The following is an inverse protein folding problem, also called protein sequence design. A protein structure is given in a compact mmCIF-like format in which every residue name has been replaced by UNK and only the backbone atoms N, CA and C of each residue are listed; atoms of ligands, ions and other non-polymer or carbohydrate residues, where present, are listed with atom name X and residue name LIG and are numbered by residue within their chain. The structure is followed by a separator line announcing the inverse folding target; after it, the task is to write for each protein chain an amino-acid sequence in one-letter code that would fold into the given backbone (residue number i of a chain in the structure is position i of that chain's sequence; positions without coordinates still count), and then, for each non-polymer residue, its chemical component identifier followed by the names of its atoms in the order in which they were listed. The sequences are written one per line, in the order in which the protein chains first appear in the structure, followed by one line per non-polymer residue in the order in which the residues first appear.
data_IF_747824748329
#
_entry.id   IF_747824748329
#
_cell.length_a   1.000
_cell.length_b   1.000
_cell.length_c   1.000
_cell.angle_alpha   90.00
_cell.angle_beta   90.00
_cell.angle_gamma   90.00
#
_symmetry.space_group_name_H-M   'P 1'
#
loop_
_entity.id
_entity.type
_entity.pdbx_description
1 polymer ?
#
# COMPACT_ATOMS: atom_id res chain seq x y z
N UNK A 1 8.05 -23.01 -6.39
CA UNK A 1 8.94 -22.22 -6.44
C UNK A 1 9.28 -21.81 -4.95
N UNK A 2 9.72 -22.70 -3.74
CA UNK A 2 10.31 -22.26 -2.63
C UNK A 2 11.06 -20.93 -3.16
N UNK A 3 10.76 -19.30 -2.61
CA UNK A 3 11.66 -18.56 -2.37
C UNK A 3 12.02 -19.03 -1.22
N UNK A 4 13.11 -18.24 -0.80
CA UNK A 4 14.28 -18.71 0.01
C UNK A 4 14.21 -17.93 1.21
N UNK A 5 13.87 -18.14 2.19
CA UNK A 5 14.28 -17.62 4.02
C UNK A 5 15.61 -17.48 3.66
N UNK A 6 16.52 -18.38 4.00
CA UNK A 6 17.70 -18.16 3.40
C UNK A 6 18.74 -16.65 2.80
N UNK A 7 17.58 -15.60 1.59
CA UNK A 7 18.67 -15.49 1.14
C UNK A 7 17.77 -13.61 1.98
N UNK A 8 16.76 -13.73 1.93
CA UNK A 8 16.50 -12.62 3.30
C UNK A 8 17.70 -12.55 4.62
N UNK A 9 17.65 -13.95 5.16
CA UNK A 9 18.41 -13.89 6.55
C UNK A 9 19.97 -13.15 5.76
N UNK A 10 20.67 -13.98 4.71
CA UNK A 10 21.86 -13.42 4.37
C UNK A 10 21.89 -12.18 3.85
N UNK A 11 20.67 -11.75 3.39
CA UNK A 11 21.03 -10.26 3.05
C UNK A 11 20.52 -9.32 4.38
N UNK A 12 20.06 -10.15 5.47
CA UNK A 12 20.12 -9.35 7.11
C UNK A 12 21.11 -9.15 7.76
N UNK A 13 22.18 -10.28 7.69
CA UNK A 13 23.06 -10.72 8.25
C UNK A 13 24.63 -10.08 7.18
N UNK A 14 24.30 -9.89 6.37
CA UNK A 14 25.56 -8.73 5.53
C UNK A 14 25.58 -7.71 5.88
N UNK A 15 24.02 -6.79 6.01
CA UNK A 15 23.71 -5.89 6.56
C UNK A 15 24.27 -5.38 8.24
N UNK A 16 24.33 -6.47 8.81
CA UNK A 16 24.86 -6.52 10.05
C UNK A 16 26.24 -6.45 10.32
N UNK A 17 27.06 -7.46 9.32
CA UNK A 17 28.66 -7.34 9.71
C UNK A 17 29.11 -6.02 8.51
N UNK A 18 28.10 -5.13 7.83
CA UNK A 18 28.97 -3.90 7.51
C UNK A 18 28.81 -2.95 8.08
N UNK A 19 28.39 -2.98 9.12
CA UNK A 19 28.43 -2.11 10.39
C UNK A 19 29.64 -1.68 11.45
N UNK A 20 30.27 -0.67 11.15
CA UNK A 20 31.75 -0.74 11.60
C UNK A 20 31.37 -0.55 13.47
N UNK A 21 32.75 -0.57 14.31
CA UNK A 21 32.08 -0.40 15.46
C UNK A 21 31.78 1.62 15.96
N UNK A 22 32.14 2.17 15.35
CA UNK A 22 32.14 3.80 15.21
C UNK A 22 30.19 4.11 14.88
N UNK A 23 29.50 3.17 14.15
CA UNK A 23 27.69 3.00 13.98
C UNK A 23 27.18 2.69 15.31
N UNK A 24 28.06 1.99 16.21
CA UNK A 24 27.39 1.50 17.56
C UNK A 24 27.20 2.96 18.67
N UNK A 25 26.17 3.86 18.15
CA UNK A 25 26.01 4.84 19.34
C UNK A 25 24.92 4.28 19.97
N UNK A 26 24.76 4.00 21.09
CA UNK A 26 23.75 3.79 21.94
C UNK A 26 22.90 2.35 21.97
N UNK A 27 23.81 1.46 22.11
CA UNK A 27 22.86 0.11 22.38
C UNK A 27 22.47 -0.13 24.26
N UNK A 28 21.66 -0.85 23.99
CA UNK A 28 20.35 -0.48 25.20
C UNK A 28 20.74 -1.72 26.03
N UNK A 29 20.68 -2.26 27.46
CA UNK A 29 20.79 -3.39 27.97
C UNK A 29 19.99 -3.15 28.94
N UNK A 30 19.56 -4.72 29.05
CA UNK A 30 18.34 -4.71 30.18
C UNK A 30 19.07 -5.41 31.62
N UNK A 31 19.29 -4.48 32.57
CA UNK A 31 18.93 -4.86 33.95
C UNK A 31 17.82 -4.20 34.52
N UNK A 32 17.32 -5.29 35.14
CA UNK A 32 16.18 -5.12 35.87
C UNK A 32 16.23 -3.77 36.85
N UNK A 33 15.58 -2.59 36.07
CA UNK A 33 15.12 -1.35 36.26
C UNK A 33 15.46 -0.07 35.81
N UNK A 34 14.29 0.40 35.14
CA UNK A 34 14.10 1.68 34.36
C UNK A 34 14.67 1.71 32.69
N UNK A 35 14.38 2.77 32.23
CA UNK A 35 13.34 2.46 30.95
C UNK A 35 14.20 2.86 29.76
N UNK A 36 14.06 2.70 28.61
CA UNK A 36 13.85 3.11 26.97
C UNK A 36 15.37 2.40 26.21
N UNK A 37 15.15 1.99 25.52
CA UNK A 37 14.78 1.90 23.72
C UNK A 37 14.86 0.98 22.98
N UNK A 38 14.53 1.37 21.65
CA UNK A 38 13.72 0.36 21.07
C UNK A 38 14.69 0.39 19.39
N UNK A 39 15.26 -0.50 18.42
CA UNK A 39 15.56 0.34 17.18
C UNK A 39 14.61 -1.04 15.75
N UNK A 40 14.06 -0.14 15.68
CA UNK A 40 13.16 -0.39 14.18
C UNK A 40 13.58 0.15 13.30
N UNK A 41 13.79 -1.11 12.27
CA UNK A 41 14.04 -0.67 10.99
C UNK A 41 13.36 0.22 10.32
N UNK A 42 13.15 1.15 9.70
CA UNK A 42 12.27 2.09 8.76
C UNK A 42 10.93 2.46 9.17
N UNK A 43 10.74 2.70 10.18
CA UNK A 43 10.35 3.92 10.81
C UNK A 43 10.22 4.97 12.32
N UNK A 44 10.53 6.10 12.43
CA UNK A 44 10.99 6.73 13.79
C UNK A 44 9.86 6.94 14.54
N UNK A 45 9.23 5.78 15.15
CA UNK A 45 7.88 6.09 16.24
C UNK A 45 8.33 7.29 17.41
N UNK A 46 7.86 8.50 17.77
CA UNK A 46 7.09 8.52 19.07
C UNK A 46 6.67 8.28 19.61
N UNK A 47 6.56 8.02 20.90
CA UNK A 47 6.33 7.12 22.11
C UNK A 47 5.13 7.73 22.12
N UNK A 48 4.02 6.58 22.52
CA UNK A 48 2.58 7.12 22.89
C UNK A 48 2.17 6.10 24.32
N UNK A 49 1.37 6.51 25.12
CA UNK A 49 0.71 5.79 26.74
C UNK A 49 0.83 4.31 25.74
N UNK A 50 -0.23 4.32 25.04
CA UNK A 50 -0.04 2.77 24.89
C UNK A 50 1.28 1.53 24.98
N UNK A 51 2.30 2.36 24.45
CA UNK A 51 3.54 1.85 24.51
C UNK A 51 4.29 1.54 25.35
N UNK A 52 4.03 1.89 26.69
CA UNK A 52 4.27 1.76 27.94
C UNK A 52 3.58 0.47 28.65
N UNK A 53 2.37 0.62 28.66
CA UNK A 53 1.67 -0.68 28.80
C UNK A 53 2.17 -2.04 27.99
N UNK A 54 2.70 -1.96 26.87
CA UNK A 54 2.93 -3.23 25.72
C UNK A 54 4.85 -3.39 26.57
N UNK A 55 5.65 -2.59 26.73
CA UNK A 55 6.96 -2.88 27.05
C UNK A 55 6.52 -3.44 29.00
N UNK A 56 5.74 -2.79 29.52
CA UNK A 56 5.43 -3.47 30.85
C UNK A 56 4.71 -4.85 30.74
N UNK A 57 3.89 -5.12 29.48
CA UNK A 57 3.79 -6.77 29.45
C UNK A 57 4.69 -7.13 28.89
N UNK A 58 5.92 -7.24 28.23
CA UNK A 58 7.05 -7.69 28.13
C UNK A 58 8.40 -7.62 28.84
N UNK A 59 8.42 -7.27 29.64
CA UNK A 59 9.33 -7.37 30.74
C UNK A 59 8.41 -8.03 32.37
N UNK A 60 7.11 -8.36 31.92
CA UNK A 60 6.60 -9.12 32.97
C UNK A 60 6.64 -10.49 32.55
N UNK A 61 6.55 -10.59 31.08
CA UNK A 61 6.42 -12.13 30.48
C UNK A 61 8.14 -12.25 30.72
N UNK A 62 8.97 -11.69 30.62
CA UNK A 62 10.48 -11.91 30.96
C UNK A 62 10.88 -11.96 32.68
N UNK A 63 10.10 -11.85 34.00
CA UNK A 63 10.23 -11.83 34.44
C UNK A 63 8.74 -13.15 35.16
N UNK A 64 8.00 -13.93 34.52
CA UNK A 64 7.63 -14.97 34.47
C UNK A 64 8.18 -16.20 34.05
N UNK A 65 7.82 -17.39 35.08
CA UNK A 65 8.17 -18.51 34.36
C UNK A 65 7.73 -19.39 33.28
N UNK A 66 6.64 -18.61 32.49
CA UNK A 66 5.74 -19.10 31.24
C UNK A 66 7.08 -18.55 30.34
N UNK A 67 7.88 -17.71 30.49
CA UNK A 67 8.69 -17.01 29.29
C UNK A 67 9.12 -18.44 28.01
N UNK A 68 9.21 -19.41 28.34
CA UNK A 68 9.86 -20.66 28.01
C UNK A 68 8.80 -21.19 26.94
N UNK A 69 7.42 -21.46 27.66
CA UNK A 69 6.68 -21.82 26.75
C UNK A 69 6.27 -21.26 25.42
N UNK A 70 6.61 -19.77 25.63
CA UNK A 70 5.51 -18.66 24.62
C UNK A 70 7.42 -18.47 23.47
N UNK A 71 8.11 -19.23 23.65
CA UNK A 71 9.38 -18.79 22.75
C UNK A 71 9.28 -20.14 21.99
N UNK A 72 9.91 -19.51 20.62
CA UNK A 72 9.81 -20.55 19.50
C UNK A 72 11.34 -20.22 18.85
N UNK A 73 12.33 -21.49 18.74
CA UNK A 73 14.09 -20.77 17.85
C UNK A 73 14.13 -20.68 16.47
N UNK A 74 14.15 -19.94 16.17
CA UNK A 74 14.35 -19.44 14.72
C UNK A 74 15.65 -20.02 14.35
N UNK A 75 16.32 -19.64 13.93
CA UNK A 75 18.31 -19.87 14.09
C UNK A 75 19.29 -19.11 14.75
N UNK A 76 21.00 -19.40 14.72
CA UNK A 76 21.71 -18.51 15.18
C UNK A 76 21.38 -17.29 16.06
N UNK A 77 20.68 -17.79 17.39
CA UNK A 77 20.58 -17.48 18.52
C UNK A 77 19.47 -16.51 18.28
N UNK A 78 19.04 -16.30 17.59
CA UNK A 78 17.24 -15.72 17.21
C UNK A 78 16.21 -16.75 17.84
N UNK A 79 15.11 -16.09 18.74
CA UNK A 79 13.51 -16.76 19.03
C UNK A 79 12.91 -15.37 18.60
N UNK A 80 11.51 -16.33 18.50
CA UNK A 80 10.30 -15.34 18.43
C UNK A 80 9.46 -15.97 19.91
N UNK A 81 9.08 -14.64 20.21
CA UNK A 81 8.31 -14.79 21.50
C UNK A 81 7.28 -14.50 21.14
N UNK A 82 5.64 -15.01 21.37
CA UNK A 82 4.35 -14.32 21.75
C UNK A 82 4.43 -13.95 22.84
N UNK A 83 3.83 -12.30 22.90
CA UNK A 83 3.60 -11.72 23.94
C UNK A 83 1.81 -11.82 24.57
N UNK A 84 1.26 -11.22 23.52
CA UNK A 84 -0.20 -11.94 23.62
C UNK A 84 -0.79 -12.19 21.98
N UNK A 85 -2.21 -12.70 22.04
CA UNK A 85 -2.84 -13.35 20.89
C UNK A 85 -2.56 -12.31 19.77
N UNK A 86 -1.62 -11.20 19.76
CA UNK A 86 -1.87 -9.85 18.66
C UNK A 86 -0.56 -9.64 18.67
N UNK A 87 0.55 -9.96 19.33
CA UNK A 87 1.99 -9.37 19.61
C UNK A 87 2.84 -10.48 19.64
N UNK A 88 3.80 -10.19 18.62
CA UNK A 88 5.02 -10.85 18.72
C UNK A 88 6.44 -10.38 18.70
N UNK A 89 7.49 -10.76 19.32
CA UNK A 89 8.72 -10.37 19.35
C UNK A 89 9.83 -10.97 18.44
N UNK A 90 10.62 -10.71 17.55
CA UNK A 90 11.88 -11.52 17.20
C UNK A 90 12.79 -11.27 18.50
N UNK A 91 13.23 -12.00 19.17
CA UNK A 91 14.39 -11.76 19.95
C UNK A 91 15.84 -12.60 19.93
N UNK A 92 16.96 -11.95 20.16
CA UNK A 92 18.59 -12.72 20.01
C UNK A 92 18.88 -12.94 21.62
N UNK A 93 19.39 -13.31 21.93
CA UNK A 93 20.38 -13.73 22.77
C UNK A 93 22.03 -14.08 22.88
N UNK A 94 22.22 -12.78 23.45
CA UNK A 94 24.19 -12.41 23.14
C UNK A 94 24.55 -12.01 24.27
N UNK A 95 25.79 -12.51 24.76
CA UNK A 95 26.58 -12.14 26.13
C UNK A 95 25.82 -12.11 27.49
N UNK A 96 24.90 -13.41 28.05
CA UNK A 96 23.55 -13.51 28.71
C UNK A 96 22.76 -12.23 28.88
N UNK A 97 22.22 -11.55 27.60
CA UNK A 97 21.21 -10.97 27.31
C UNK A 97 20.18 -10.93 26.34
N UNK A 98 19.06 -11.00 26.52
CA UNK A 98 17.96 -10.29 25.49
C UNK A 98 17.53 -9.98 24.95
N UNK A 99 17.84 -9.26 23.71
CA UNK A 99 17.88 -8.28 22.89
C UNK A 99 16.37 -8.49 21.97
N UNK A 100 15.40 -7.66 22.03
CA UNK A 100 14.61 -7.32 21.31
C UNK A 100 14.87 -6.57 20.08
N UNK A 101 14.59 -7.51 18.87
CA UNK A 101 15.39 -7.13 17.46
C UNK A 101 13.85 -6.85 16.71
N UNK A 102 12.89 -7.20 16.87
CA UNK A 102 11.66 -6.97 16.12
C UNK A 102 10.32 -7.25 17.07
N UNK A 103 9.67 -6.22 16.63
CA UNK A 103 8.12 -6.00 17.15
C UNK A 103 6.78 -5.97 16.12
N UNK A 104 6.49 -7.38 15.95
CA UNK A 104 5.02 -7.42 15.37
C UNK A 104 3.92 -7.41 16.03
N UNK A 105 3.52 -6.04 15.51
CA UNK A 105 1.91 -5.71 16.18
C UNK A 105 1.14 -6.12 15.45
N UNK A 106 0.14 -6.87 15.85
CA UNK A 106 -1.37 -7.28 15.47
C UNK A 106 -1.07 -8.54 14.35
N UNK A 107 0.19 -9.77 14.91
CA UNK A 107 0.40 -10.83 14.63
C UNK A 107 -0.87 -11.54 14.53
N UNK A 108 -1.14 -12.09 13.50
CA UNK A 108 -2.39 -13.32 13.07
C UNK A 108 -2.14 -14.24 12.86
N UNK A 109 -2.32 -15.26 13.54
CA UNK A 109 -2.14 -17.20 13.14
C UNK A 109 -3.45 -17.49 12.47
N UNK A 110 -3.30 -18.01 11.62
CA UNK A 110 -4.05 -18.69 10.07
C UNK A 110 -4.62 -19.86 10.77
N UNK A 111 -5.61 -19.86 11.92
CA UNK A 111 -6.24 -21.09 12.20
C UNK A 111 -7.55 -21.33 11.66
N UNK A 112 -8.06 -22.57 12.34
CA UNK A 112 -9.42 -22.88 11.58
C UNK A 112 -10.74 -21.58 11.79
N UNK A 113 -10.39 -20.98 13.06
CA UNK A 113 -11.57 -20.11 12.99
C UNK A 113 -11.25 -18.54 12.06
N UNK A 114 -10.19 -18.47 11.83
CA UNK A 114 -9.85 -17.07 10.97
C UNK A 114 -9.81 -17.24 9.77
N UNK A 115 -9.08 -19.07 8.97
CA UNK A 115 -9.67 -19.43 7.99
C UNK A 115 -11.56 -18.95 7.59
N UNK A 116 -11.90 -19.65 8.60
CA UNK A 116 -13.33 -19.31 8.29
C UNK A 116 -13.95 -17.93 7.77
N UNK A 117 -13.59 -17.47 8.92
CA UNK A 117 -13.84 -15.76 9.11
C UNK A 117 -13.17 -15.58 7.79
N UNK A 118 -12.31 -15.62 7.08
CA UNK A 118 -11.45 -15.03 5.76
C UNK A 118 -12.61 -15.15 4.50
N UNK A 119 -13.06 -16.63 4.77
CA UNK A 119 -13.50 -17.04 3.95
C UNK A 119 -15.37 -16.75 3.59
N UNK A 120 -15.81 -16.24 4.44
CA UNK A 120 -17.12 -15.67 5.03
C UNK A 120 -16.91 -13.89 4.43
N UNK A 121 -15.72 -13.72 4.66
CA UNK A 121 -15.59 -12.45 4.31
C UNK A 121 -15.41 -11.88 2.77
N UNK A 122 -14.43 -13.01 2.03
CA UNK A 122 -14.32 -12.88 0.74
C UNK A 122 -15.75 -13.63 0.20
N UNK A 123 -16.06 -14.41 0.53
CA UNK A 123 -17.61 -14.34 -0.21
C UNK A 123 -18.97 -13.38 -0.05
N UNK A 124 -18.65 -12.80 0.96
CA UNK A 124 -19.54 -11.06 1.04
C UNK A 124 -18.81 -9.96 0.35
N UNK A 125 -17.20 -10.07 -0.31
CA UNK A 125 -16.74 -9.45 -0.89
C UNK A 125 -17.40 -8.83 -2.28
N UNK A 126 -17.44 -7.34 -2.31
CA UNK A 126 -17.83 -7.57 -4.17
C UNK A 126 -16.96 -7.99 -5.05
N UNK A 127 -17.59 -8.70 -6.16
CA UNK A 127 -16.53 -8.85 -7.18
C UNK A 127 -16.29 -7.84 -7.38
N UNK A 128 -14.72 -8.29 -8.41
CA UNK A 128 -13.55 -7.58 -8.92
C UNK A 128 -13.09 -8.19 -10.16
N UNK A 129 -13.05 -7.16 -11.30
CA UNK A 129 -12.85 -7.62 -12.65
C UNK A 129 -11.38 -7.87 -12.49
N UNK A 130 -10.84 -8.66 -13.68
CA UNK A 130 -9.59 -8.59 -13.88
C UNK A 130 -8.89 -7.83 -14.55
N UNK A 131 -7.90 -7.38 -14.17
CA UNK A 131 -6.84 -6.28 -14.48
C UNK A 131 -7.32 -6.22 -16.63
N UNK A 132 -7.18 -7.49 -17.26
CA UNK A 132 -7.27 -7.45 -18.61
C UNK A 132 -8.92 -6.93 -18.54
N UNK A 133 -9.73 -7.35 -18.01
CA UNK A 133 -11.57 -6.87 -18.55
C UNK A 133 -11.48 -5.36 -18.10
N UNK A 134 -10.46 -4.50 -17.18
CA UNK A 134 -11.10 -3.71 -17.09
C UNK A 134 -9.95 -2.83 -17.99
N UNK A 135 -9.12 -3.37 -18.86
CA UNK A 135 -8.12 -2.70 -19.75
C UNK A 135 -8.85 -2.52 -20.86
N UNK A 136 -9.76 -3.46 -21.05
CA UNK A 136 -10.65 -3.48 -22.13
C UNK A 136 -11.87 -2.62 -21.65
N UNK A 137 -12.35 -2.33 -20.98
CA UNK A 137 -13.23 -1.08 -20.69
C UNK A 137 -12.73 0.10 -20.85
N UNK A 138 -11.21 0.22 -20.25
CA UNK A 138 -10.83 1.37 -20.14
C UNK A 138 -10.72 1.90 -21.70
N UNK A 139 -10.22 1.14 -22.78
CA UNK A 139 -9.99 0.99 -24.14
C UNK A 139 -11.13 0.87 -25.06
N UNK A 140 -11.97 -0.07 -25.05
CA UNK A 140 -13.38 -0.02 -25.73
C UNK A 140 -14.34 0.95 -25.82
N UNK A 141 -14.53 0.92 -24.16
CA UNK A 141 -15.74 1.60 -24.14
C UNK A 141 -15.45 3.09 -23.40
N UNK A 142 -14.18 3.41 -23.67
CA UNK A 142 -13.77 4.36 -23.39
C UNK A 142 -14.02 5.70 -21.84
N UNK A 143 -13.91 4.39 -20.77
CA UNK A 143 -14.03 4.49 -19.56
C UNK A 143 -13.01 5.92 -18.69
N UNK A 144 -13.27 6.35 -18.21
CA UNK A 144 -12.18 6.65 -17.27
C UNK A 144 -11.92 5.95 -16.01
N UNK A 145 -11.38 6.24 -15.07
CA UNK A 145 -10.51 5.41 -14.15
C UNK A 145 -10.35 5.81 -13.04
N UNK A 146 -10.95 5.77 -11.76
CA UNK A 146 -10.74 6.39 -10.35
C UNK A 146 -10.93 4.65 -9.30
N UNK A 147 -9.38 4.56 -9.11
CA UNK A 147 -8.92 3.84 -7.88
C UNK A 147 -8.95 4.19 -6.86
N UNK A 148 -9.59 2.83 -6.09
CA UNK A 148 -9.44 2.56 -4.69
C UNK A 148 -8.28 1.78 -4.04
N UNK A 149 -7.42 2.29 -3.00
CA UNK A 149 -6.54 1.09 -2.56
C UNK A 149 -6.68 1.33 -0.96
N UNK A 150 -5.77 1.09 -0.30
CA UNK A 150 -5.68 0.89 0.88
C UNK A 150 -5.66 2.26 1.76
N UNK A 151 -5.17 3.08 1.41
CA UNK A 151 -5.67 4.71 0.96
C UNK A 151 -6.40 5.56 1.41
N UNK A 152 -7.21 5.08 -0.02
CA UNK A 152 -8.24 6.13 0.15
C UNK A 152 -9.71 5.08 0.98
N UNK A 153 -9.49 4.29 1.63
CA UNK A 153 -10.58 3.72 2.44
C UNK A 153 -9.72 3.59 3.46
N UNK A 154 -8.32 4.16 4.54
CA UNK A 154 -8.09 4.77 5.08
C UNK A 154 -8.67 5.99 5.72
N UNK A 155 -8.90 6.88 4.52
CA UNK A 155 -9.37 8.83 4.55
C UNK A 155 -10.95 8.09 4.60
N UNK A 156 -11.59 7.72 4.26
CA UNK A 156 -12.95 7.10 4.74
C UNK A 156 -13.27 7.09 5.92
N UNK A 157 -12.15 6.04 6.50
CA UNK A 157 -12.38 5.76 8.00
C UNK A 157 -11.76 6.89 8.72
N UNK A 158 -11.19 8.03 8.06
CA UNK A 158 -10.79 9.06 8.97
C UNK A 158 -9.38 8.93 9.37
N UNK A 159 -8.73 8.32 8.68
CA UNK A 159 -7.10 7.89 9.12
C UNK A 159 -6.19 8.69 7.84
N UNK A 160 -5.39 9.29 8.69
CA UNK A 160 -4.77 10.13 7.72
C UNK A 160 -3.45 8.61 6.85
N UNK A 161 -2.72 9.17 6.28
CA UNK A 161 -1.92 8.70 5.04
C UNK A 161 -0.64 9.28 4.74
N UNK A 162 0.25 8.48 4.33
CA UNK A 162 1.72 9.00 5.01
C UNK A 162 1.76 10.55 3.44
N UNK A 163 1.38 10.64 2.78
CA UNK A 163 1.39 12.11 2.11
C UNK A 163 -0.02 12.55 1.59
N UNK A 164 -0.96 12.76 2.40
CA UNK A 164 -2.35 13.00 2.56
C UNK A 164 -3.01 12.90 3.50
N UNK A 165 -3.56 14.06 4.34
CA UNK A 165 -4.22 14.13 5.45
C UNK A 165 -5.59 13.98 5.08
N UNK A 166 -6.36 13.27 6.60
CA UNK A 166 -7.76 13.05 6.43
C UNK A 166 -8.38 14.82 6.21
N UNK A 167 -9.32 14.53 5.70
CA UNK A 167 -10.47 16.10 5.90
C UNK A 167 -11.36 15.87 5.16
N UNK A 168 -12.68 16.05 5.82
CA UNK A 168 -14.26 15.84 5.73
C UNK A 168 -14.45 15.86 3.99
N UNK A 169 -13.97 16.75 3.82
CA UNK A 169 -14.20 16.93 2.37
C UNK A 169 -13.78 16.04 1.37
N UNK A 170 -12.32 15.59 2.02
CA UNK A 170 -12.17 14.24 0.76
C UNK A 170 -12.83 13.62 1.10
N UNK A 171 -12.90 13.01 2.29
CA UNK A 171 -14.01 11.68 2.59
C UNK A 171 -15.01 11.67 1.67
N UNK A 172 -15.89 12.77 2.14
CA UNK A 172 -17.21 12.49 1.77
C UNK A 172 -17.30 12.37 -0.01
N UNK A 173 -16.14 13.43 -0.83
CA UNK A 173 -15.87 12.79 -2.12
C UNK A 173 -15.54 11.26 -2.45
N UNK A 174 -14.79 10.90 -1.70
CA UNK A 174 -14.25 9.59 -1.72
C UNK A 174 -15.55 8.35 -1.43
N UNK A 175 -16.55 8.81 -0.86
CA UNK A 175 -17.42 7.81 -0.54
C UNK A 175 -18.68 8.17 -1.62
N UNK A 176 -18.53 9.46 -1.70
CA UNK A 176 -19.76 10.00 -3.10
C UNK A 176 -19.25 8.97 -4.16
N UNK A 177 -17.87 8.80 -4.88
CA UNK A 177 -17.34 7.83 -5.64
C UNK A 177 -17.66 6.42 -5.70
N UNK A 178 -17.05 5.84 -4.76
CA UNK A 178 -17.44 4.58 -4.37
C UNK A 178 -18.70 4.16 -4.79
N UNK A 179 -20.00 4.93 -4.13
CA UNK A 179 -21.38 4.84 -4.15
C UNK A 179 -21.66 5.05 -5.75
N UNK A 180 -20.79 5.66 -6.21
CA UNK A 180 -21.65 5.94 -7.24
C UNK A 180 -21.91 5.15 -8.53
N UNK A 181 -23.22 5.11 -9.26
CA UNK A 181 -23.78 4.05 -10.44
C UNK A 181 -23.24 4.78 -11.84
N UNK A 182 -22.58 6.13 -11.73
CA UNK A 182 -22.18 6.12 -13.52
C UNK A 182 -21.61 5.41 -14.14
N UNK A 183 -22.27 4.94 -15.57
CA UNK A 183 -21.07 4.48 -16.54
C UNK A 183 -19.91 5.16 -17.38
N UNK A 184 -20.06 6.52 -17.02
CA UNK A 184 -18.93 6.98 -17.40
C UNK A 184 -17.73 6.68 -16.99
N UNK A 185 -17.75 6.08 -15.91
CA UNK A 185 -16.43 5.50 -15.08
C UNK A 185 -15.97 4.39 -14.51
N UNK A 186 -15.44 3.99 -14.59
CA UNK A 186 -14.90 2.71 -13.87
C UNK A 186 -14.14 2.82 -12.56
N UNK A 187 -14.98 2.58 -11.56
CA UNK A 187 -14.33 2.65 -10.44
C UNK A 187 -13.49 1.07 -10.12
N UNK A 188 -12.53 1.47 -9.23
CA UNK A 188 -12.03 0.24 -9.24
C UNK A 188 -11.62 -0.23 -8.01
N UNK A 189 -11.32 -1.07 -7.47
CA UNK A 189 -11.38 -1.57 -5.96
C UNK A 189 -9.75 -2.21 -5.83
N UNK A 190 -9.21 -3.08 -4.76
CA UNK A 190 -8.22 -4.07 -5.01
C UNK A 190 -9.00 -5.49 -4.54
N UNK A 191 -8.54 -6.38 -5.00
CA UNK A 191 -8.94 -7.59 -4.81
C UNK A 191 -8.51 -8.33 -3.53
N UNK A 192 -9.80 -8.91 -3.31
CA UNK A 192 -9.76 -9.24 -1.49
C UNK A 192 -8.07 -10.01 -1.35
N UNK A 193 -7.85 -11.04 -2.39
CA UNK A 193 -6.42 -11.48 -2.02
C UNK A 193 -5.62 -11.66 -3.30
N UNK A 194 -4.81 -10.46 -3.99
CA UNK A 194 -4.21 -10.18 -5.58
C UNK A 194 -3.25 -11.07 -5.21
N UNK A 195 -2.64 -11.78 -6.61
CA UNK A 195 -1.97 -12.94 -6.90
C UNK A 195 -0.06 -12.21 -6.65
N UNK A 196 -0.53 -11.29 -7.46
CA UNK A 196 0.94 -10.08 -7.83
C UNK A 196 1.42 -9.06 -6.95
N UNK A 197 0.01 -8.47 -6.43
CA UNK A 197 0.26 -7.03 -5.70
C UNK A 197 -0.04 -7.34 -4.08
N UNK A 198 0.13 -8.34 -3.22
CA UNK A 198 0.26 -8.73 -2.01
C UNK A 198 1.26 -9.14 -1.31
N UNK A 199 1.52 -8.48 -0.25
CA UNK A 199 2.72 -8.67 0.77
C UNK A 199 1.89 -10.27 1.81
N UNK A 200 2.74 -11.23 1.22
CA UNK A 200 2.26 -12.23 2.05
C UNK A 200 3.01 -12.38 3.45
N UNK A 201 2.38 -12.81 4.61
CA UNK A 201 3.42 -13.07 5.87
C UNK A 201 3.41 -11.75 6.55
N UNK A 202 2.33 -10.43 6.10
CA UNK A 202 2.69 -9.18 7.00
C UNK A 202 2.39 -9.45 8.04
N UNK A 203 1.09 -9.86 8.46
CA UNK A 203 0.47 -9.88 9.88
C UNK A 203 0.80 -10.98 10.50
N UNK A 204 1.60 -11.67 10.54
CA UNK A 204 2.02 -12.85 10.69
C UNK A 204 2.11 -13.73 9.63
N UNK A 205 0.62 -14.81 9.91
CA UNK A 205 0.35 -15.74 8.67
C UNK A 205 -0.48 -14.67 7.39
N UNK A 206 -1.31 -13.66 7.92
CA UNK A 206 -2.04 -13.46 6.88
C UNK A 206 -1.35 -12.33 6.42
N UNK A 207 -1.56 -12.35 4.89
CA UNK A 207 -1.05 -11.61 4.12
C UNK A 207 -1.50 -9.82 4.26
N UNK A 208 -1.28 -8.77 3.36
CA UNK A 208 -1.76 -7.51 3.79
C UNK A 208 -3.15 -7.10 3.55
N UNK A 209 -3.68 -7.46 2.10
CA UNK A 209 -4.99 -7.45 2.06
C UNK A 209 -5.97 -8.32 2.87
N UNK A 210 -5.44 -9.71 3.17
CA UNK A 210 -5.86 -10.53 4.00
C UNK A 210 -6.53 -9.86 5.41
N UNK A 211 -5.46 -9.19 5.93
CA UNK A 211 -5.36 -8.36 7.41
C UNK A 211 -6.27 -7.25 7.36
N UNK A 212 -6.02 -6.47 5.71
CA UNK A 212 -6.72 -5.48 5.75
C UNK A 212 -8.51 -5.57 5.57
N UNK A 213 -8.67 -6.43 5.13
CA UNK A 213 -9.95 -7.02 5.10
C UNK A 213 -10.50 -7.40 5.92
N UNK A 214 -10.26 -8.48 6.92
CA UNK A 214 -10.61 -8.48 7.76
C UNK A 214 -10.55 -7.77 9.01
N UNK A 215 -9.79 -6.66 8.85
CA UNK A 215 -9.54 -5.61 9.97
C UNK A 215 -10.87 -4.17 9.59
N UNK A 216 -10.89 -3.92 8.42
CA UNK A 216 -12.09 -2.76 8.19
C UNK A 216 -12.95 -2.98 7.46
N UNK A 217 -13.13 -4.05 6.71
CA UNK A 217 -14.16 -4.56 5.68
C UNK A 217 -15.64 -4.27 6.34
N UNK A 218 -15.85 -4.70 7.64
CA UNK A 218 -17.28 -4.01 7.95
C UNK A 218 -17.56 -3.04 8.27
N UNK A 219 -16.78 -2.18 8.23
CA UNK A 219 -16.80 -0.68 8.09
C UNK A 219 -16.98 -0.29 7.15
N UNK A 220 -16.50 -0.82 5.81
CA UNK A 220 -16.51 -0.37 4.75
C UNK A 220 -17.91 -1.22 3.60
N UNK A 221 -17.65 -2.01 4.12
CA UNK A 221 -19.08 -3.12 2.88
C UNK A 221 -20.03 -2.33 2.87
N UNK A 222 -21.00 -1.11 3.54
CA UNK A 222 -21.85 -0.36 2.73
C UNK A 222 -21.94 0.53 1.49
N UNK A 223 -20.72 0.88 1.61
CA UNK A 223 -19.95 1.98 0.88
C UNK A 223 -20.04 0.75 -0.91
N UNK A 224 -20.13 -0.42 -0.64
CA UNK A 224 -19.73 -1.35 -2.01
C UNK A 224 -21.22 -1.73 -2.55
N UNK A 225 -21.47 -0.45 -3.20
CA UNK A 225 -23.07 -0.63 -3.88
C UNK A 225 -22.98 -1.25 -4.95
N UNK A 226 -22.21 -1.59 -5.84
CA UNK A 226 -22.18 -1.94 -7.63
C UNK A 226 -21.82 -3.27 -7.99
N UNK A 227 -22.61 -4.21 -8.60
CA UNK A 227 -22.52 -5.03 -8.85
C UNK A 227 -21.01 -5.85 -9.44
N UNK A 228 -20.34 -5.04 -9.69
CA UNK A 228 -19.19 -5.31 -9.47
C UNK A 228 -18.00 -4.44 -9.87
N UNK A 229 -16.92 -4.10 -9.69
CA UNK A 229 -15.25 -3.37 -9.58
C UNK A 229 -14.63 -3.71 -10.28
N UNK A 230 -13.99 -2.17 -11.27
CA UNK A 230 -12.98 -2.63 -11.80
C UNK A 230 -11.82 -2.83 -11.14
N UNK A 231 -10.24 -3.50 -11.28
CA UNK A 231 -8.91 -3.81 -10.55
C UNK A 231 -8.26 -2.73 -10.26
N UNK A 232 -8.03 -2.10 -9.17
CA UNK A 232 -6.96 -1.00 -8.78
C UNK A 232 -5.57 -1.40 -9.03
N UNK A 233 -5.09 -2.90 -9.32
CA UNK A 233 -3.98 -3.25 -9.57
C UNK A 233 -3.88 -3.29 -11.27
N UNK A 234 -4.76 -2.56 -12.14
CA UNK A 234 -4.57 -1.85 -13.61
C UNK A 234 -3.50 -0.89 -13.35
N UNK A 235 -2.58 -0.66 -12.21
CA UNK A 235 -1.35 0.70 -11.76
C UNK A 235 -0.52 -0.04 -10.74
N UNK A 236 -0.24 -1.45 -10.73
CA UNK A 236 0.37 -2.24 -9.91
C UNK A 236 1.09 -2.88 -10.85
N UNK A 237 1.93 -3.99 -10.09
CA UNK A 237 2.53 -4.93 -10.75
C UNK A 237 2.04 -6.30 -11.81
N UNK A 238 0.46 -6.53 -11.32
CA UNK A 238 -0.47 -7.18 -11.77
C UNK A 238 -0.62 -7.30 -13.12
N UNK A 239 -0.61 -6.10 -13.44
CA UNK A 239 -1.39 -5.38 -14.79
C UNK A 239 -0.41 -5.73 -15.62
N UNK A 240 0.82 -6.13 -15.52
CA UNK A 240 2.20 -6.48 -16.65
C UNK A 240 2.51 -7.92 -16.44
N UNK A 241 1.72 -8.47 -15.77
CA UNK A 241 1.75 -10.28 -15.50
C UNK A 241 0.22 -10.58 -16.31
N UNK A 242 -0.60 -10.17 -16.24
CA UNK A 242 -2.02 -10.14 -16.92
C UNK A 242 -1.92 -10.01 -18.56
N UNK A 243 -1.47 -8.82 -18.65
CA UNK A 243 -1.35 -7.94 -20.48
C UNK A 243 0.36 -7.39 -20.68
N UNK A 244 0.39 -7.96 -21.89
CA UNK A 244 1.48 -7.21 -22.57
C UNK A 244 0.91 -5.65 -22.10
N UNK A 245 2.55 -5.18 -22.36
CA UNK A 245 2.84 -4.00 -22.39
C UNK A 245 2.21 -3.15 -23.90
N UNK A 246 2.47 -4.11 -24.97
CA UNK A 246 1.61 -3.61 -26.49
C UNK A 246 -0.43 -3.21 -26.05
N UNK A 247 -0.76 -3.95 -25.19
CA UNK A 247 -2.17 -3.83 -25.09
C UNK A 247 -2.45 -2.32 -23.89
N UNK A 248 -1.17 -2.86 -23.19
CA UNK A 248 -1.42 -1.41 -22.07
C UNK A 248 -1.14 0.08 -22.86
N UNK A 249 -0.40 0.17 -23.49
CA UNK A 249 0.21 1.01 -24.25
C UNK A 249 -0.69 1.61 -25.54
N UNK A 250 -2.18 1.12 -25.64
CA UNK A 250 -3.65 1.04 -26.12
C UNK A 250 -4.07 2.35 -25.40
N UNK A 251 -4.11 2.36 -24.49
CA UNK A 251 -5.11 3.63 -23.44
C UNK A 251 -4.75 4.64 -24.00
N UNK A 252 -2.98 5.35 -24.20
CA UNK A 252 -2.64 6.56 -24.84
C UNK A 252 -2.03 6.18 -26.36
N UNK A 253 -2.45 5.42 -27.26
CA UNK A 253 -1.60 5.14 -28.38
C UNK A 253 -1.93 6.10 -29.30
N UNK A 254 -1.32 6.90 -29.88
CA UNK A 254 -1.72 8.25 -30.56
C UNK A 254 -2.52 9.43 -30.05
N UNK A 255 -2.58 9.55 -29.10
CA UNK A 255 -3.40 10.06 -28.08
C UNK A 255 -2.76 11.88 -27.48
N UNK A 256 -3.66 12.88 -27.51
CA UNK A 256 -2.72 14.01 -26.83
C UNK A 256 -2.90 13.63 -25.77
N UNK A 257 -2.30 13.81 -24.47
CA UNK A 257 -2.16 13.79 -23.27
C UNK A 257 -1.64 14.86 -22.29
N UNK A 258 -2.45 15.04 -21.15
CA UNK A 258 -1.83 15.37 -19.90
C UNK A 258 -1.21 14.69 -19.01
N UNK A 259 -0.22 14.58 -19.03
CA UNK A 259 -0.05 14.62 -17.38
C UNK A 259 -0.17 14.99 -16.01
N UNK A 260 -0.95 14.49 -14.66
CA UNK A 260 -1.10 15.16 -13.67
C UNK A 260 -0.77 14.48 -12.46
N UNK A 261 0.88 15.25 -12.10
CA UNK A 261 1.44 14.03 -11.08
C UNK A 261 2.04 15.36 -10.38
N UNK A 262 2.23 14.75 -8.94
CA UNK A 262 2.98 15.50 -7.62
C UNK A 262 4.34 15.78 -8.03
N UNK A 263 5.17 16.82 -8.17
CA UNK A 263 6.48 17.73 -8.63
C UNK A 263 7.23 16.74 -7.54
N UNK A 264 8.08 16.27 -8.33
CA UNK A 264 9.24 15.39 -7.35
C UNK A 264 8.72 14.26 -7.11
N UNK A 265 7.49 13.70 -7.11
CA UNK A 265 6.95 12.36 -7.24
C UNK A 265 7.43 11.28 -7.67
N UNK A 266 7.32 10.02 -7.41
CA UNK A 266 7.96 8.84 -8.57
C UNK A 266 7.73 8.38 -9.77
N UNK A 267 6.94 9.67 -10.07
CA UNK A 267 5.90 9.00 -11.43
C UNK A 267 6.81 9.79 -12.31
N UNK A 268 7.40 8.37 -13.27
CA UNK A 268 8.09 8.98 -14.36
C UNK A 268 7.31 9.59 -16.03
N UNK A 269 7.40 10.44 -15.99
CA UNK A 269 6.52 11.32 -17.59
C UNK A 269 7.51 11.03 -18.92
N UNK A 270 8.77 10.07 -18.60
CA UNK A 270 9.71 9.78 -19.74
C UNK A 270 9.77 8.62 -19.34
N UNK A 271 8.85 7.90 -19.00
CA UNK A 271 9.22 6.09 -19.04
C UNK A 271 8.53 5.71 -20.38
N UNK A 272 9.27 4.19 -20.78
CA UNK A 272 9.35 4.04 -22.40
C UNK A 272 7.99 3.33 -22.55
N UNK A 273 6.98 3.30 -21.25
CA UNK A 273 5.67 3.02 -20.99
C UNK A 273 4.67 4.14 -22.66
N UNK A 274 5.12 4.90 -22.16
CA UNK A 274 4.50 6.37 -22.72
C UNK A 274 5.35 6.73 -24.20
N UNK A 275 6.11 6.13 -25.02
CA UNK A 275 6.63 6.54 -26.20
C UNK A 275 5.65 6.58 -27.60
N UNK A 276 4.72 6.16 -26.96
CA UNK A 276 3.64 6.03 -28.51
C UNK A 276 2.33 7.00 -27.97
N UNK A 277 2.81 7.72 -27.32
CA UNK A 277 1.95 9.81 -26.86
C UNK A 277 2.31 9.99 -28.32
N UNK A 278 1.29 10.62 -28.79
CA UNK A 278 1.28 11.77 -30.17
C UNK A 278 1.96 13.16 -29.65
N UNK A 279 1.48 13.80 -28.32
CA UNK A 279 1.92 15.23 -27.69
C UNK A 279 1.12 15.08 -26.42
N UNK A 280 2.08 15.76 -25.55
CA UNK A 280 2.28 15.60 -24.18
C UNK A 280 2.51 17.17 -23.90
N UNK A 281 1.72 16.88 -22.53
CA UNK A 281 1.65 18.51 -21.79
C UNK A 281 1.34 18.24 -20.19
N UNK A 282 2.14 18.60 -19.62
CA UNK A 282 2.17 18.58 -17.75
C UNK A 282 1.60 19.38 -17.06
N UNK A 283 0.95 19.04 -15.85
CA UNK A 283 0.47 20.02 -14.68
C UNK A 283 1.18 19.23 -13.42
N UNK A 284 1.92 20.06 -12.92
CA UNK A 284 2.54 19.91 -11.75
C UNK A 284 1.95 19.84 -10.75
N UNK A 285 1.77 19.33 -10.21
CA UNK A 285 0.58 19.60 -8.04
C UNK A 285 1.95 19.57 -7.11
N UNK A 286 1.31 19.81 -5.88
CA UNK A 286 1.97 19.60 -4.90
C UNK A 286 2.07 17.76 -4.57
N UNK A 287 3.58 17.68 -3.98
CA UNK A 287 3.90 16.02 -3.79
C UNK A 287 2.89 15.59 -2.63
N UNK A 288 2.79 16.45 -1.97
CA UNK A 288 2.08 15.70 -0.72
C UNK A 288 0.43 17.01 -0.50
N UNK A 289 -0.12 16.54 0.20
CA UNK A 289 -1.59 16.87 0.86
C UNK A 289 -2.23 17.50 -0.50
N UNK A 290 -1.73 17.15 -1.86
CA UNK A 290 -2.72 18.19 -3.42
C UNK A 290 -3.81 18.38 -2.92
N UNK A 291 -5.05 17.69 -2.20
CA UNK A 291 -6.04 17.72 -2.35
C UNK A 291 -6.35 18.86 -1.29
N UNK A 292 -5.39 19.57 -1.00
CA UNK A 292 -5.34 21.42 -0.57
C UNK A 292 -5.51 22.15 -1.65
N UNK A 293 -4.75 21.73 -2.82
CA UNK A 293 -4.86 22.65 -4.00
C UNK A 293 -6.08 22.06 -4.82
N UNK A 294 -7.02 21.37 -4.64
CA UNK A 294 -7.73 20.63 -5.25
C UNK A 294 -8.24 22.16 -6.45
N UNK A 295 -9.01 22.76 -5.90
CA UNK A 295 -9.74 23.69 -7.04
C UNK A 295 -9.07 24.41 -7.95
N UNK A 296 -7.62 24.57 -7.81
CA UNK A 296 -6.67 25.25 -8.53
C UNK A 296 -6.13 24.01 -9.49
N UNK A 297 -5.77 23.02 -9.34
CA UNK A 297 -5.77 21.35 -9.85
C UNK A 297 -6.38 21.41 -11.00
N UNK A 298 -8.18 21.04 -10.78
CA UNK A 298 -9.00 21.19 -11.29
C UNK A 298 -9.16 21.96 -12.69
N UNK A 299 -9.29 23.66 -12.05
CA UNK A 299 -9.23 24.85 -13.15
C UNK A 299 -8.08 24.43 -14.13
N UNK A 300 -6.92 24.19 -13.59
CA UNK A 300 -5.83 23.73 -15.05
C UNK A 300 -5.91 22.85 -15.61
N UNK A 301 -6.80 21.51 -15.42
CA UNK A 301 -7.22 20.67 -16.66
C UNK A 301 -8.28 21.09 -16.98
N UNK A 302 -9.16 22.35 -16.87
CA UNK A 302 -10.47 22.45 -17.46
C UNK A 302 -9.88 23.37 -18.86
N UNK A 303 -8.62 23.89 -18.54
CA UNK A 303 -7.95 24.46 -20.32
C UNK A 303 -7.80 23.92 -20.96
N UNK A 304 -7.88 22.29 -21.18
CA UNK A 304 -7.47 21.61 -22.04
C UNK A 304 -8.81 21.18 -22.98
N UNK A 305 -8.85 20.73 -23.98
CA UNK A 305 -10.39 20.29 -25.27
C UNK A 305 -10.56 18.60 -24.71
N UNK A 306 -12.05 18.25 -24.73
CA UNK A 306 -12.40 17.18 -24.48
C UNK A 306 -11.72 15.69 -25.20
N UNK A 307 -10.71 16.48 -26.13
CA UNK A 307 -10.45 15.22 -26.37
C UNK A 307 -8.91 15.12 -26.20
N UNK A 308 -8.78 15.70 -25.23
CA UNK A 308 -7.17 15.01 -24.70
C UNK A 308 -7.69 13.85 -23.46
N UNK A 309 -6.58 13.41 -23.22
CA UNK A 309 -6.73 12.25 -22.11
C UNK A 309 -5.84 12.75 -21.21
N UNK A 310 -6.75 12.40 -20.28
CA UNK A 310 -5.78 13.05 -18.75
C UNK A 310 -5.37 11.54 -17.86
N UNK A 311 -3.84 11.71 -17.76
CA UNK A 311 -3.26 10.58 -17.01
C UNK A 311 -2.77 11.15 -15.99
N UNK A 312 -3.68 10.70 -14.53
CA UNK A 312 -2.98 11.56 -13.11
C UNK A 312 -2.77 10.53 -12.16
N UNK A 313 -1.22 10.82 -11.68
CA UNK A 313 -0.68 10.40 -10.38
C UNK A 313 -0.53 11.13 -9.52
N UNK A 314 -1.49 11.20 -8.24
CA UNK A 314 -1.91 12.60 -7.32
C UNK A 314 -2.29 11.64 -6.47
N UNK A 315 -2.30 10.40 -6.09
CA UNK A 315 -2.95 9.48 -4.46
C UNK A 315 -4.17 10.19 -4.64
N UNK A 316 -5.02 10.10 -3.86
CA UNK A 316 -6.55 10.04 -3.30
C UNK A 316 -6.65 11.62 -4.23
N UNK A 317 -5.93 11.84 -4.39
CA UNK A 317 -6.68 13.43 -5.43
C UNK A 317 -6.72 13.16 -7.11
N UNK A 318 -6.30 12.09 -7.36
CA UNK A 318 -6.35 11.01 -8.76
C UNK A 318 -7.67 10.72 -8.71
N UNK A 319 -8.25 9.87 -7.57
CA UNK A 319 -9.00 9.46 -7.35
C UNK A 319 -10.65 10.14 -7.61
N UNK A 320 -10.44 11.52 -7.11
CA UNK A 320 -11.34 12.24 -7.18
C UNK A 320 -11.24 13.25 -8.61
N UNK A 321 -10.01 13.84 -8.79
CA UNK A 321 -9.86 14.39 -10.07
C UNK A 321 -10.43 13.58 -11.03
N UNK A 322 -9.89 12.44 -11.47
CA UNK A 322 -10.27 11.50 -12.48
C UNK A 322 -11.94 11.36 -12.68
N UNK A 323 -12.62 11.12 -11.85
CA UNK A 323 -14.08 11.05 -11.71
C UNK A 323 -14.76 12.83 -12.05
N UNK A 324 -14.48 13.71 -11.39
CA UNK A 324 -14.94 15.11 -11.54
C UNK A 324 -15.00 15.35 -13.49
N UNK A 325 -13.82 15.25 -13.98
CA UNK A 325 -13.17 15.27 -15.16
C UNK A 325 -13.90 14.32 -16.01
N UNK A 326 -14.50 13.00 -15.72
CA UNK A 326 -15.01 12.20 -16.33
C UNK A 326 -16.95 12.55 -16.41
N UNK A 327 -17.10 13.10 -15.06
CA UNK A 327 -18.40 13.78 -15.40
C UNK A 327 -18.99 15.41 -16.15
N UNK A 328 -17.90 16.09 -16.50
CA UNK A 328 -17.62 16.73 -17.45
C UNK A 328 -17.38 15.93 -18.94
N UNK A 329 -17.18 15.15 -18.81
CA UNK A 329 -17.12 14.94 -20.63
C UNK A 329 -15.32 14.64 -20.63
N UNK A 330 -14.87 14.72 -19.87
CA UNK A 330 -13.19 13.69 -20.24
C UNK A 330 -12.76 12.67 -20.01
N UNK A 331 -11.91 12.14 -20.69
CA UNK A 331 -11.32 10.86 -20.26
C UNK A 331 -10.53 11.26 -19.45
N UNK A 332 -10.18 10.54 -18.14
CA UNK A 332 -9.62 10.81 -17.36
C UNK A 332 -9.52 9.28 -16.35
N UNK A 333 -7.75 9.03 -16.29
CA UNK A 333 -7.18 7.44 -16.08
C UNK A 333 -6.14 7.90 -14.82
N UNK A 334 -7.00 7.68 -14.06
CA UNK A 334 -5.96 7.58 -12.28
C UNK A 334 -5.04 6.60 -12.49
N UNK A 335 -3.58 6.67 -12.86
CA UNK A 335 -2.80 6.01 -13.21
C UNK A 335 -1.83 5.38 -12.47
N UNK A 336 -1.45 6.13 -10.88
CA UNK A 336 -1.19 5.53 -9.32
C UNK A 336 0.72 5.97 -9.80
N UNK A 337 0.71 4.12 -9.40
CA UNK A 337 2.29 4.06 -9.47
C UNK A 337 2.82 3.18 -10.75
N UNK A 338 1.94 3.33 -11.63
CA UNK A 338 2.02 3.12 -12.89
C UNK A 338 3.83 2.71 -13.26
N UNK A 339 4.27 3.69 -13.57
CA UNK A 339 5.58 4.00 -13.72
C UNK A 339 6.54 3.38 -12.75
N UNK A 340 6.39 3.19 -11.20
CA UNK A 340 7.17 2.39 -10.78
C UNK A 340 7.01 0.90 -10.71
N UNK A 341 5.69 0.47 -10.83
CA UNK A 341 5.21 -0.62 -11.04
C UNK A 341 5.81 -1.08 -12.05
N UNK A 342 5.86 -0.61 -13.20
CA UNK A 342 6.58 -1.36 -14.24
C UNK A 342 8.50 -1.44 -14.12
N UNK A 343 9.12 -0.72 -13.25
CA UNK A 343 10.45 -0.61 -12.84
C UNK A 343 10.01 -2.15 -11.72
N UNK A 344 9.34 -1.94 -11.25
CA UNK A 344 9.13 -3.45 -10.03
C UNK A 344 9.05 -4.62 -10.90
N UNK A 345 8.47 -4.68 -12.34
CA UNK A 345 8.08 -5.82 -12.49
C UNK A 345 9.32 -6.31 -13.94
N UNK A 346 10.20 -5.30 -13.73
CA UNK A 346 11.27 -5.59 -14.76
C UNK A 346 12.45 -5.80 -13.67
N UNK A 347 11.79 -6.04 -12.07
CA UNK A 347 13.10 -6.37 -11.22
C UNK A 347 14.04 -5.25 -10.98
N UNK A 348 13.80 -3.74 -11.52
CA UNK A 348 14.91 -3.29 -11.06
C UNK A 348 14.52 -2.96 -9.88
N UNK A 349 13.34 -2.39 -9.12
CA UNK A 349 12.92 -2.15 -7.78
C UNK A 349 12.49 -3.17 -6.72
N UNK A 350 12.39 -3.62 -5.67
CA UNK A 350 11.94 -3.98 -4.81
C UNK A 350 9.96 -4.10 -4.82
N UNK A 351 9.71 -2.53 -4.28
CA UNK A 351 8.34 -2.65 -4.70
C UNK A 351 8.53 -0.66 -4.83
N UNK A 352 7.08 -0.14 -5.20
CA UNK A 352 6.85 1.33 -6.18
C UNK A 352 7.61 2.05 -4.76
N UNK A 353 7.44 2.18 -3.09
CA UNK A 353 7.35 3.11 -2.41
C UNK A 353 9.01 3.21 -1.84
N UNK A 354 9.82 1.86 -2.91
CA UNK A 354 11.30 2.07 -2.56
C UNK A 354 12.09 3.13 -2.81
N UNK A 355 11.54 3.67 -3.94
CA UNK A 355 12.14 5.47 -4.18
C UNK A 355 11.85 6.07 -3.62
N UNK A 356 12.88 7.12 -3.49
CA UNK A 356 12.95 8.17 -3.03
C UNK A 356 11.67 9.11 -3.47
N UNK A 357 10.77 10.25 -3.03
CA UNK A 357 10.67 11.32 -3.54
C UNK A 357 11.98 12.41 -3.77
N UNK A 358 11.99 12.69 -5.03
CA UNK A 358 12.45 13.37 -5.96
C UNK A 358 13.14 14.85 -4.98
#
# INVERSE_FOLDING_TARGET
MKLDSEREIQYIYKKINDLTEKDYLSSYVFKINQVLSVHICNKVWRYTEKHKNFMGKIKHIFLKTDFYSNMKYINDELYSLQIDEYNRAVICYKCDKYEVLFLYNNYVTKNDTVIKELELLQNKFPIVDSTTDTLNKIIREKKSLSRFGDGEFNLILKKDIGFQKHSDRLSKKLIEILTSQKNSIQISIPEFNSMHNNIPKCFGDLSFWEHYWYTNFDSLKNYFTRPSYGNTDMTRNTVFFENTISEIKKIWQRKKVVFVYGNKSRFNTDSVLFENICEKFEIECPATDAFSSYSEIKKRCLQFSKDTLFLISLGPTATVLSYELANLGYQAIDIGHLTSSYEQYLGKISFPESLPIK
#
